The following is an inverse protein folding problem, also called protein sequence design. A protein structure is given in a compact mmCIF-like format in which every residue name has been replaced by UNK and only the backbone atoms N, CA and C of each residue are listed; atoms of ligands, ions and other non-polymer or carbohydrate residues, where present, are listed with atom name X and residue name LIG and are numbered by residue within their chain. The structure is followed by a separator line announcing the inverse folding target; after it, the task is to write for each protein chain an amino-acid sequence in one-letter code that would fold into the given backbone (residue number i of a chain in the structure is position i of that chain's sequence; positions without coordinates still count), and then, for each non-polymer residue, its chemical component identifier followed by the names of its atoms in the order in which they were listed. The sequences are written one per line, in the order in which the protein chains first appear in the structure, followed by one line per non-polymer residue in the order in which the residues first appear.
data_IF_597699798345
#
_entry.id   IF_597699798345
#
_cell.length_a   1.000
_cell.length_b   1.000
_cell.length_c   1.000
_cell.angle_alpha   90.00
_cell.angle_beta   90.00
_cell.angle_gamma   90.00
#
_symmetry.space_group_name_H-M   'P 1'
#
loop_
_entity.id
_entity.type
_entity.pdbx_description
1 polymer ?
#
# COMPACT_ATOMS: atom_id res chain seq x y z
N UNK A 1 -3.42 -15.62 19.22
CA UNK A 1 -4.39 -14.66 18.37
C UNK A 1 -5.51 -14.75 17.20
N UNK A 2 -6.35 -15.62 17.01
CA UNK A 2 -6.78 -15.72 15.88
C UNK A 2 -7.52 -14.09 15.00
N UNK A 3 -6.53 -14.17 13.87
CA UNK A 3 -6.74 -12.87 13.34
C UNK A 3 -7.69 -13.40 12.13
N UNK A 4 -8.83 -12.59 11.74
CA UNK A 4 -9.73 -12.82 10.45
C UNK A 4 -8.90 -13.09 9.76
N UNK A 5 -8.82 -14.38 9.43
CA UNK A 5 -8.15 -14.52 7.67
C UNK A 5 -9.37 -14.06 6.43
N UNK A 6 -9.13 -13.00 5.84
CA UNK A 6 -9.67 -12.31 4.73
C UNK A 6 -9.08 -13.09 3.46
N UNK A 7 -9.83 -13.81 3.43
CA UNK A 7 -9.55 -14.45 2.07
C UNK A 7 -9.27 -13.49 0.90
N UNK A 8 -7.76 -13.11 0.84
CA UNK A 8 -7.38 -12.45 -0.32
C UNK A 8 -7.90 -13.02 -1.77
N UNK A 9 -8.12 -14.30 -2.01
CA UNK A 9 -9.50 -14.69 -3.04
C UNK A 9 -10.35 -13.98 -3.71
N UNK A 10 -11.49 -13.77 -2.32
CA UNK A 10 -12.46 -13.07 -2.56
C UNK A 10 -12.11 -11.05 -2.71
N UNK A 11 -11.29 -10.72 -2.02
CA UNK A 11 -10.66 -9.24 -2.52
C UNK A 11 -10.21 -8.93 -3.38
N UNK A 12 -8.89 -9.50 -4.23
CA UNK A 12 -7.93 -9.14 -5.01
C UNK A 12 -8.88 -8.83 -6.23
N UNK A 13 -10.01 -9.66 -7.01
CA UNK A 13 -10.78 -10.18 -7.88
C UNK A 13 -11.27 -8.52 -8.48
N UNK A 14 -12.34 -8.17 -6.58
CA UNK A 14 -12.70 -7.04 -6.63
C UNK A 14 -11.78 -5.59 -6.84
N UNK A 15 -10.66 -5.68 -6.84
CA UNK A 15 -10.02 -4.36 -6.40
C UNK A 15 -9.51 -4.72 -8.29
N UNK A 16 -9.06 -5.95 -8.90
CA UNK A 16 -8.27 -5.49 -10.50
C UNK A 16 -9.71 -5.03 -11.06
N UNK A 17 -10.97 -5.36 -10.78
CA UNK A 17 -12.19 -5.07 -11.59
C UNK A 17 -12.30 -3.43 -11.26
N UNK A 18 -12.12 -3.09 -9.69
CA UNK A 18 -12.43 -1.51 -9.95
C UNK A 18 -11.22 -0.84 -10.60
N UNK A 19 -9.83 -1.11 -10.04
CA UNK A 19 -9.21 -1.04 -10.73
C UNK A 19 -8.67 -0.64 -12.25
N UNK A 20 -9.48 -1.59 -13.11
CA UNK A 20 -9.69 -1.56 -14.57
C UNK A 20 -10.15 -0.69 -15.23
N UNK A 21 -11.37 -0.51 -14.09
CA UNK A 21 -12.57 0.74 -14.36
C UNK A 21 -11.89 2.06 -14.07
N UNK A 22 -11.15 2.25 -13.59
CA UNK A 22 -10.51 3.31 -12.79
C UNK A 22 -9.35 3.77 -14.07
N UNK A 23 -8.70 2.89 -14.66
CA UNK A 23 -7.69 2.91 -15.62
C UNK A 23 -8.36 3.67 -16.53
N UNK A 24 -9.86 2.66 -17.36
CA UNK A 24 -10.05 3.72 -18.25
C UNK A 24 -10.79 5.00 -18.03
N UNK A 25 -11.52 5.18 -16.87
CA UNK A 25 -12.29 6.34 -16.46
C UNK A 25 -11.46 7.51 -15.93
N UNK A 26 -10.30 7.40 -15.97
CA UNK A 26 -9.54 8.10 -14.77
C UNK A 26 -8.09 7.73 -14.55
N UNK A 27 -7.27 7.49 -15.57
CA UNK A 27 -6.15 6.46 -15.36
C UNK A 27 -5.04 7.27 -14.72
N UNK A 28 -4.94 9.00 -14.59
CA UNK A 28 -4.04 9.82 -14.15
C UNK A 28 -4.64 10.20 -12.60
N UNK A 29 -6.02 9.69 -12.22
CA UNK A 29 -5.98 9.86 -10.67
C UNK A 29 -5.30 8.92 -9.59
N UNK A 30 -5.00 9.45 -8.67
CA UNK A 30 -4.07 8.49 -8.05
C UNK A 30 -5.47 7.27 -6.75
N UNK A 31 -4.73 6.25 -6.82
CA UNK A 31 -6.30 5.57 -6.18
C UNK A 31 -5.55 4.86 -4.95
N UNK A 32 -6.47 5.50 -3.66
CA UNK A 32 -6.16 4.38 -2.56
C UNK A 32 -7.00 3.14 -2.30
N UNK A 33 -6.00 2.16 -2.28
CA UNK A 33 -7.01 1.44 -1.24
C UNK A 33 -6.53 1.27 0.04
N UNK A 34 -7.80 0.97 0.43
CA UNK A 34 -7.80 1.06 1.74
C UNK A 34 -8.63 -0.34 2.54
N UNK A 35 -8.18 -1.08 4.04
CA UNK A 35 -9.56 -1.97 4.96
C UNK A 35 -10.65 -1.13 4.92
N UNK A 36 -11.92 -1.98 4.23
CA UNK A 36 -13.31 -1.10 4.36
C UNK A 36 -14.21 -1.03 5.67
N UNK A 37 -13.71 -2.09 6.89
CA UNK A 37 -14.02 -2.27 8.67
C UNK A 37 -13.55 -0.79 9.05
N UNK A 38 -12.26 -1.12 9.12
CA UNK A 38 -11.46 -0.08 10.27
C UNK A 38 -10.75 0.39 8.98
N UNK A 39 -10.91 1.40 8.48
CA UNK A 39 -10.26 2.41 8.31
C UNK A 39 -11.00 3.74 8.14
N UNK A 40 -10.64 5.05 8.58
CA UNK A 40 -11.84 6.02 8.08
C UNK A 40 -10.40 7.09 7.42
N UNK A 41 -11.45 7.74 6.44
CA UNK A 41 -10.85 8.62 5.18
C UNK A 41 -11.31 10.10 6.31
N UNK A 42 -10.21 10.79 6.54
CA UNK A 42 -9.91 12.17 6.91
C UNK A 42 -9.14 12.71 5.65
N UNK A 43 -10.16 13.80 5.06
CA UNK A 43 -9.56 15.67 4.40
C UNK A 43 -8.55 16.24 5.18
N UNK A 44 -7.72 16.18 4.92
CA UNK A 44 -6.99 17.45 5.54
C UNK A 44 -7.60 18.44 4.36
N UNK A 45 -7.31 20.10 5.50
CA UNK A 45 -7.32 21.07 5.31
C UNK A 45 -6.21 21.78 4.42
N UNK A 46 -4.97 20.97 4.44
CA UNK A 46 -3.78 21.89 3.78
C UNK A 46 -3.30 21.33 2.70
N UNK A 47 -4.06 21.39 1.25
CA UNK A 47 -3.86 20.90 0.02
C UNK A 47 -2.51 20.67 -0.23
N UNK A 48 -1.56 21.38 0.43
CA UNK A 48 -0.29 21.70 -0.40
C UNK A 48 0.76 20.29 0.30
N UNK A 49 0.62 19.94 0.74
CA UNK A 49 1.52 18.97 1.60
C UNK A 49 0.93 17.38 0.98
N UNK A 50 -0.30 17.43 0.45
CA UNK A 50 -0.99 16.32 -0.08
C UNK A 50 -0.54 16.28 -1.56
N UNK A 51 -0.67 17.49 -2.29
CA UNK A 51 -0.24 17.75 -3.72
C UNK A 51 0.98 17.27 -4.27
N UNK A 52 2.31 17.12 -2.91
CA UNK A 52 3.08 16.78 -4.04
C UNK A 52 3.38 14.97 -4.01
N UNK A 53 2.71 14.37 -3.01
CA UNK A 53 2.74 12.91 -2.79
C UNK A 53 1.49 12.39 -3.66
N UNK A 54 0.73 12.97 -4.17
CA UNK A 54 -0.45 12.79 -5.00
C UNK A 54 -0.09 12.97 -6.52
N UNK A 55 0.69 14.09 -6.69
CA UNK A 55 1.50 14.13 -8.13
C UNK A 55 2.39 13.17 -8.55
N UNK A 56 3.13 12.69 -7.19
CA UNK A 56 4.59 11.82 -7.42
C UNK A 56 4.05 10.30 -7.65
N UNK A 57 2.72 10.02 -7.18
CA UNK A 57 2.35 8.89 -7.13
C UNK A 57 1.11 8.88 -8.60
N UNK A 58 0.59 9.52 -8.83
CA UNK A 58 0.25 9.98 -10.11
C UNK A 58 0.38 9.57 -11.01
N UNK A 59 1.37 10.42 -11.71
CA UNK A 59 2.66 10.68 -12.79
C UNK A 59 3.77 9.19 -12.83
N UNK A 60 3.51 8.69 -11.42
CA UNK A 60 4.85 7.60 -11.97
C UNK A 60 3.63 6.17 -11.92
N UNK A 61 4.33 5.68 -13.02
CA UNK A 61 3.58 4.56 -13.64
C UNK A 61 4.18 3.19 -12.57
N UNK A 62 5.11 3.25 -11.97
CA UNK A 62 5.90 2.23 -10.93
C UNK A 62 5.70 2.59 -9.89
N UNK A 63 5.00 3.80 -9.07
CA UNK A 63 4.98 3.97 -8.12
C UNK A 63 4.12 3.75 -7.27
N UNK A 64 4.32 2.74 -5.84
CA UNK A 64 3.11 2.77 -5.14
C UNK A 64 3.89 2.49 -3.69
N UNK A 65 2.90 3.59 -2.93
CA UNK A 65 3.46 3.96 -1.45
C UNK A 65 2.20 3.44 -0.49
N UNK A 66 2.65 2.45 0.48
CA UNK A 66 2.16 1.67 1.37
C UNK A 66 1.80 2.26 2.87
N UNK A 67 1.20 2.12 3.51
CA UNK A 67 1.22 2.55 4.94
C UNK A 67 2.46 1.71 5.32
N UNK A 68 2.75 2.31 6.81
CA UNK A 68 3.68 1.77 7.83
C UNK A 68 3.46 1.00 9.01
N UNK A 69 3.67 -0.01 9.50
CA UNK A 69 3.50 -0.76 10.80
C UNK A 69 4.94 -0.84 11.63
N UNK A 70 4.63 -1.45 12.71
CA UNK A 70 5.55 -1.64 13.75
C UNK A 70 6.48 -3.03 13.82
N UNK A 71 5.42 -3.74 12.99
CA UNK A 71 5.98 -5.18 12.83
C UNK A 71 5.88 -5.77 11.45
N UNK A 72 6.69 -6.83 11.23
CA UNK A 72 6.33 -7.68 9.93
C UNK A 72 5.44 -9.38 10.05
N UNK A 73 5.09 -8.70 9.62
CA UNK A 73 3.70 -9.77 9.33
C UNK A 73 2.95 -10.35 7.88
N UNK A 74 3.07 -11.43 7.84
CA UNK A 74 2.32 -12.47 8.61
C UNK A 74 3.69 -13.26 8.91
N UNK A 75 4.82 -13.34 8.01
CA UNK A 75 6.35 -13.84 8.12
C UNK A 75 7.14 -12.40 8.93
N UNK A 76 7.93 -12.83 9.74
CA UNK A 76 8.90 -12.03 10.40
C UNK A 76 10.07 -11.47 9.71
N UNK A 77 9.77 -11.14 8.51
CA UNK A 77 11.32 -10.53 7.84
C UNK A 77 12.15 -9.42 8.31
N UNK A 78 12.56 -9.73 9.81
CA UNK A 78 12.87 -8.79 10.61
C UNK A 78 14.08 -9.52 10.37
N UNK A 79 14.98 -10.24 9.92
CA UNK A 79 16.75 -10.39 9.73
C UNK A 79 16.65 -10.20 8.48
N UNK A 80 15.68 -10.54 7.57
CA UNK A 80 15.57 -9.81 5.80
C UNK A 80 16.12 -8.30 6.60
N UNK A 81 15.41 -7.77 7.19
CA UNK A 81 15.54 -5.82 6.75
C UNK A 81 16.65 -5.59 8.07
N UNK A 82 17.70 -6.51 8.40
CA UNK A 82 18.79 -6.22 9.21
C UNK A 82 20.15 -5.84 8.33
N UNK A 83 19.98 -6.10 6.82
CA UNK A 83 20.71 -5.20 5.88
C UNK A 83 19.89 -3.98 4.80
N UNK A 84 18.77 -3.75 5.33
CA UNK A 84 18.29 -3.04 4.37
C UNK A 84 18.43 -1.91 4.51
N UNK A 85 19.56 -1.26 3.90
CA UNK A 85 19.61 0.42 3.86
C UNK A 85 18.57 1.22 3.93
N UNK A 86 17.08 1.07 3.51
CA UNK A 86 16.15 1.91 3.26
C UNK A 86 15.27 1.91 4.89
N UNK A 87 15.29 0.51 5.49
CA UNK A 87 14.46 0.13 6.83
C UNK A 87 15.65 1.35 7.47
N UNK A 88 17.07 1.31 7.88
CA UNK A 88 17.41 1.62 8.65
C UNK A 88 17.64 3.08 8.46
N UNK A 89 17.79 3.66 7.75
CA UNK A 89 17.28 4.70 7.30
C UNK A 89 15.67 5.58 7.53
N UNK A 90 14.75 4.58 7.67
CA UNK A 90 13.79 5.19 8.04
C UNK A 90 13.74 4.90 9.50
N UNK A 91 14.56 4.11 10.15
CA UNK A 91 14.76 4.01 11.26
C UNK A 91 15.39 4.89 12.14
N UNK A 92 16.27 5.43 11.76
CA UNK A 92 17.91 6.88 11.80
C UNK A 92 17.10 7.70 11.69
N UNK A 93 15.55 8.05 11.30
CA UNK A 93 14.96 9.32 11.30
C UNK A 93 13.84 9.63 12.55
N UNK A 94 14.47 8.47 13.20
CA UNK A 94 13.11 8.31 14.93
C UNK A 94 12.06 7.70 14.54
N UNK A 95 11.63 6.69 13.25
CA UNK A 95 10.06 6.31 13.09
C UNK A 95 9.82 5.13 13.66
N UNK A 96 8.72 4.85 14.29
CA UNK A 96 8.55 3.51 14.64
C UNK A 96 8.36 2.58 13.77
N UNK A 97 7.06 2.74 12.49
CA UNK A 97 6.71 2.41 11.72
C UNK A 97 7.38 2.13 10.56
N UNK A 98 8.22 0.98 10.24
CA UNK A 98 8.83 1.09 8.96
C UNK A 98 8.88 -0.58 8.23
N UNK A 99 8.02 -1.00 8.88
CA UNK A 99 7.58 -2.10 8.21
C UNK A 99 6.28 -1.86 7.08
N UNK A 100 6.05 -2.47 5.67
CA UNK A 100 4.76 -1.65 4.60
C UNK A 100 3.73 -3.21 5.12
N UNK A 101 2.71 -2.37 5.54
CA UNK A 101 0.99 -2.54 6.07
C UNK A 101 0.77 -2.75 4.58
N UNK A 102 -0.48 -3.56 4.47
CA UNK A 102 -1.32 -3.80 3.01
C UNK A 102 -2.35 -3.69 3.15
N UNK A 103 -2.88 -2.59 4.60
CA UNK A 103 -4.40 -2.35 4.98
C UNK A 103 -4.23 -1.00 4.40
N UNK A 104 -3.54 0.12 4.10
CA UNK A 104 -3.59 1.01 3.35
C UNK A 104 -2.60 1.07 2.15
N UNK A 105 -2.62 1.52 1.05
CA UNK A 105 -1.20 2.07 -0.07
C UNK A 105 -2.40 2.85 -1.33
N UNK A 106 -1.64 3.90 -1.49
CA UNK A 106 -1.51 5.11 -3.22
C UNK A 106 -0.75 4.60 -3.63
N UNK A 107 -1.34 4.06 -5.02
CA UNK A 107 -0.71 4.15 -6.74
C UNK A 107 -1.39 4.15 -7.84
N UNK A 108 -1.04 4.80 -9.06
CA UNK A 108 -1.66 4.67 -10.14
C UNK A 108 -2.48 3.59 -10.70
N UNK A 109 -3.65 3.67 -11.29
CA UNK A 109 -4.59 2.18 -11.02
C UNK A 109 -3.08 1.19 -11.88
N UNK A 110 -2.55 1.62 -13.10
CA UNK A 110 -1.64 0.75 -13.59
C UNK A 110 -0.81 0.33 -12.57
N UNK A 111 -0.15 1.07 -11.79
CA UNK A 111 0.62 0.65 -10.46
C UNK A 111 0.40 -0.83 -10.03
N UNK A 112 -1.01 -0.41 -9.21
CA UNK A 112 -1.67 -0.83 -8.61
C UNK A 112 -1.97 -2.03 -9.35
N UNK A 113 -2.47 -2.28 -10.51
CA UNK A 113 -2.47 -3.39 -11.48
C UNK A 113 -1.34 -4.36 -11.44
N UNK A 114 -0.08 -4.03 -11.46
CA UNK A 114 1.11 -4.60 -11.57
C UNK A 114 1.19 -5.48 -10.10
N UNK A 115 0.88 -4.39 -9.06
CA UNK A 115 0.98 -5.25 -7.66
C UNK A 115 0.31 -5.95 -7.27
N UNK A 116 -1.14 -6.47 -8.02
CA UNK A 116 -1.62 -7.28 -6.68
C UNK A 116 -1.18 -8.43 -7.33
N UNK A 117 -0.49 -9.09 -8.31
CA UNK A 117 -0.15 -10.55 -8.53
C UNK A 117 1.18 -10.70 -7.33
N UNK A 118 2.14 -9.67 -6.81
CA UNK A 118 2.95 -9.71 -5.80
C UNK A 118 2.60 -9.74 -5.01
N UNK A 119 1.49 -8.97 -4.17
CA UNK A 119 0.36 -9.06 -2.86
C UNK A 119 0.24 -10.96 -2.37
N UNK A 120 -0.13 -11.67 -3.69
CA UNK A 120 -0.95 -13.11 -3.82
C UNK A 120 0.92 -13.80 -3.72
N UNK A 121 1.47 -13.19 -3.94
CA UNK A 121 2.90 -13.93 -4.17
C UNK A 121 3.60 -14.16 -2.61
N UNK A 122 3.35 -12.71 -1.93
CA UNK A 122 4.10 -12.65 -0.82
C UNK A 122 2.93 -13.24 0.48
N UNK A 123 2.16 -13.38 0.26
CA UNK A 123 1.02 -14.01 1.38
C UNK A 123 1.28 -16.10 0.74
N UNK A 124 1.79 -16.14 -0.14
CA UNK A 124 2.12 -17.81 -0.34
C UNK A 124 3.13 -18.38 0.78
N UNK A 125 1.99 -19.52 1.28
CA UNK A 125 3.01 -20.42 2.51
C UNK A 125 4.68 -20.39 2.26
#
# INVERSE_FOLDING_TARGET
AHGVRWRLESKLPGVSRALQVLQAAAPERPVVFADGTDTVFVRSARSDVDGALLQQVSRSSGRVVFSAECGSWPRCYRANYTGHALHHACLAKGHRTCFPNSGAYIGSSSALLRLLPELVRAQAP
#
